data_IF_544948790035
#
_entry.id   IF_544948790035
#
_cell.length_a   1.000
_cell.length_b   1.000
_cell.length_c   1.000
_cell.angle_alpha   90.00
_cell.angle_beta   90.00
_cell.angle_gamma   90.00
#
_symmetry.space_group_name_H-M   'P 1'
#
loop_
_entity.id
_entity.type
_entity.pdbx_description
1 polymer ?
#
# COMPACT_ATOMS: atom_id res chain seq x y z
N UNK A 1 -5.72 -18.70 21.25
CA UNK A 1 -5.08 -17.61 21.10
C UNK A 1 -6.29 -15.87 20.54
N UNK A 2 -6.90 -15.50 21.21
CA UNK A 2 -7.81 -14.53 19.95
C UNK A 2 -7.13 -13.56 19.29
N UNK A 3 -7.21 -13.81 18.13
CA UNK A 3 -6.49 -12.74 16.99
C UNK A 3 -6.56 -11.55 17.41
N UNK A 4 -5.16 -10.61 17.26
CA UNK A 4 -5.67 -9.40 17.42
C UNK A 4 -6.16 -8.33 16.24
N UNK A 5 -7.14 -7.38 16.78
CA UNK A 5 -8.18 -6.80 15.51
C UNK A 5 -6.98 -6.25 14.91
N UNK A 6 -7.00 -5.88 13.19
CA UNK A 6 -5.43 -4.92 12.43
C UNK A 6 -6.64 -4.31 11.48
N UNK A 7 -6.78 -2.74 11.34
CA UNK A 7 -7.30 -2.37 9.90
C UNK A 7 -6.20 -1.76 8.99
N UNK A 8 -6.48 -2.32 7.80
CA UNK A 8 -5.60 -2.67 6.88
C UNK A 8 -5.77 -1.69 5.30
N UNK A 9 -5.22 -0.64 5.33
CA UNK A 9 -5.51 -0.31 3.77
C UNK A 9 -4.67 -0.42 2.94
N UNK A 10 -4.96 -1.04 1.77
CA UNK A 10 -4.98 -1.66 0.61
C UNK A 10 -5.17 -1.10 -0.99
N UNK A 11 -4.15 -0.69 -1.86
CA UNK A 11 -4.51 -0.19 -3.08
C UNK A 11 -4.30 -2.12 -4.18
N UNK A 12 -4.43 -1.68 -5.61
CA UNK A 12 -4.49 -2.57 -6.06
C UNK A 12 -5.90 -3.96 -6.32
N UNK A 13 -6.69 -3.09 -6.85
CA UNK A 13 -7.70 -3.79 -6.03
C UNK A 13 -8.82 -4.08 -7.91
N UNK A 14 -7.70 -3.93 -8.57
CA UNK A 14 -8.83 -4.53 -10.23
C UNK A 14 -7.94 -6.21 -10.08
N UNK A 15 -9.22 -7.24 -10.67
CA UNK A 15 -8.77 -8.60 -10.78
C UNK A 15 -9.86 -9.13 -12.05
N UNK A 16 -9.87 -8.41 -12.70
CA UNK A 16 -9.88 -9.09 -14.41
C UNK A 16 -8.52 -9.15 -14.55
N UNK A 17 -8.45 -9.09 -16.52
CA UNK A 17 -7.42 -9.97 -17.51
C UNK A 17 -6.16 -9.61 -16.99
N UNK A 18 -5.25 -7.62 -15.96
CA UNK A 18 -4.55 -7.73 -15.20
C UNK A 18 -4.81 -7.72 -14.35
N UNK A 19 -4.87 -8.84 -13.25
CA UNK A 19 -5.25 -8.33 -11.75
C UNK A 19 -3.96 -7.65 -11.30
N UNK A 20 -4.39 -7.15 -10.69
CA UNK A 20 -3.60 -6.01 -9.58
C UNK A 20 -2.75 -6.83 -8.43
N UNK A 21 -2.16 -6.51 -7.97
CA UNK A 21 -1.65 -7.93 -6.57
C UNK A 21 -2.42 -7.49 -5.09
N UNK A 22 -3.16 -6.60 -5.28
CA UNK A 22 -3.82 -5.92 -3.95
C UNK A 22 -5.02 -7.12 -3.64
N UNK A 23 -5.58 -7.63 -4.42
CA UNK A 23 -6.68 -9.05 -3.90
C UNK A 23 -6.22 -10.07 -3.21
N UNK A 24 -5.39 -10.60 -3.62
CA UNK A 24 -4.23 -11.39 -3.27
C UNK A 24 -3.32 -11.57 -2.18
N UNK A 25 -3.18 -9.74 -1.68
CA UNK A 25 -2.42 -9.95 -0.48
C UNK A 25 -3.67 -9.84 0.22
N UNK A 26 -4.77 -8.78 0.34
CA UNK A 26 -5.79 -8.99 1.04
C UNK A 26 -6.32 -10.59 1.28
N UNK A 27 -6.03 -11.39 0.56
CA UNK A 27 -6.90 -13.27 0.66
C UNK A 27 -5.85 -13.53 1.56
N UNK A 28 -4.64 -13.45 1.79
CA UNK A 28 -3.35 -13.58 2.62
C UNK A 28 -3.54 -13.09 4.05
N UNK A 29 -3.83 -11.97 3.90
CA UNK A 29 -4.48 -11.21 5.21
C UNK A 29 -5.47 -11.49 6.14
N UNK A 30 -6.19 -11.91 5.39
CA UNK A 30 -7.79 -12.65 5.93
C UNK A 30 -7.34 -14.06 6.38
N UNK A 31 -6.45 -14.85 5.99
CA UNK A 31 -5.72 -16.34 5.87
C UNK A 31 -5.34 -16.22 7.28
N UNK A 32 -5.07 -15.18 7.76
CA UNK A 32 -3.58 -14.78 9.21
C UNK A 32 -4.54 -15.26 10.26
N UNK A 33 -3.64 -16.00 10.74
CA UNK A 33 -3.80 -16.75 12.53
C UNK A 33 -3.66 -15.87 13.63
N UNK A 34 -2.85 -14.96 13.35
CA UNK A 34 -2.51 -13.99 14.29
C UNK A 34 -3.62 -13.28 14.27
N UNK A 35 -3.98 -12.09 12.88
CA UNK A 35 -4.62 -10.87 12.76
C UNK A 35 -6.28 -11.57 12.75
N UNK A 36 -7.07 -10.23 12.71
CA UNK A 36 -8.62 -10.30 12.30
C UNK A 36 -8.31 -8.76 11.81
N UNK A 37 -8.71 -9.45 10.48
CA UNK A 37 -8.53 -7.98 9.47
C UNK A 37 -9.69 -7.86 8.92
N UNK A 38 -9.52 -6.00 8.90
CA UNK A 38 -10.87 -5.25 8.53
C UNK A 38 -9.80 -4.53 7.33
N UNK A 39 -10.40 -4.43 5.79
CA UNK A 39 -9.78 -4.48 4.51
C UNK A 39 -10.24 -3.13 4.42
N UNK A 40 -9.57 -1.53 4.25
CA UNK A 40 -10.25 -0.72 3.51
C UNK A 40 -9.38 -0.59 2.33
N UNK A 41 -10.32 -0.41 1.22
CA UNK A 41 -10.05 -0.85 -0.21
C UNK A 41 -9.65 0.66 -0.71
N UNK A 42 -8.39 0.78 -1.49
CA UNK A 42 -8.07 2.26 -1.88
C UNK A 42 -8.09 2.51 -3.28
N UNK A 43 -8.95 2.80 -3.86
CA UNK A 43 -8.79 2.90 -5.40
C UNK A 43 -8.77 3.85 -6.20
N UNK A 44 -8.07 3.75 -7.45
CA UNK A 44 -8.08 4.46 -7.98
C UNK A 44 -8.98 4.92 -9.47
N UNK A 45 -10.46 4.01 -9.37
CA UNK A 45 -11.16 3.97 -10.48
C UNK A 45 -11.89 3.04 -10.02
N UNK A 46 -13.27 3.50 -10.22
CA UNK A 46 -14.68 2.68 -10.04
C UNK A 46 -15.10 1.46 -10.87
N UNK A 47 -14.22 1.02 -11.65
CA UNK A 47 -14.32 -0.13 -11.95
C UNK A 47 -13.53 -1.38 -11.97
N UNK A 48 -12.90 -1.21 -10.72
CA UNK A 48 -12.25 -2.47 -9.67
C UNK A 48 -12.91 -3.19 -9.29
N UNK A 49 -13.07 -4.31 -9.88
CA UNK A 49 -13.65 -5.50 -9.31
C UNK A 49 -13.65 -5.83 -7.74
N UNK A 50 -12.96 -5.65 -6.79
CA UNK A 50 -12.35 -5.80 -5.66
C UNK A 50 -13.06 -4.41 -4.65
N UNK A 51 -14.12 -3.44 -5.72
CA UNK A 51 -14.94 -2.76 -4.52
C UNK A 51 -16.18 -3.05 -4.45
N UNK A 52 -16.16 -3.90 -5.16
CA UNK A 52 -17.65 -5.15 -4.89
C UNK A 52 -17.12 -6.08 -4.21
N UNK A 53 -16.22 -6.85 -4.13
CA UNK A 53 -15.58 -7.57 -2.90
C UNK A 53 -15.81 -8.18 -1.83
N UNK A 54 -17.24 -7.51 -1.45
CA UNK A 54 -17.59 -7.49 -0.23
C UNK A 54 -17.45 -8.90 1.18
N UNK A 55 -16.86 -10.21 0.25
CA UNK A 55 -15.74 -10.84 1.13
C UNK A 55 -14.48 -10.68 1.89
N UNK A 56 -13.94 -9.46 1.03
CA UNK A 56 -12.80 -9.70 0.72
C UNK A 56 -12.82 -8.04 1.33
N UNK A 57 -12.99 -6.95 0.76
CA UNK A 57 -12.87 -5.63 1.23
C UNK A 57 -14.19 -5.22 1.82
N UNK A 58 -13.90 -4.42 2.91
CA UNK A 58 -14.82 -4.46 4.08
C UNK A 58 -15.59 -2.94 3.95
N UNK A 59 -14.91 -1.95 3.54
CA UNK A 59 -14.97 -0.80 3.03
C UNK A 59 -14.19 -0.67 1.82
N UNK A 60 -14.42 0.90 0.73
CA UNK A 60 -13.46 1.64 -0.27
C UNK A 60 -13.72 2.93 -0.48
N UNK A 61 -12.74 3.24 -0.53
CA UNK A 61 -12.73 4.84 -0.52
C UNK A 61 -11.51 5.06 -2.03
N UNK A 62 -12.18 6.18 -2.86
CA UNK A 62 -11.56 6.45 -4.14
C UNK A 62 -10.29 7.21 -3.32
N UNK A 63 -9.32 7.24 -4.07
CA UNK A 63 -8.46 8.26 -3.99
C UNK A 63 -7.54 8.98 -4.88
N UNK A 64 -7.01 10.31 -4.68
CA UNK A 64 -6.77 10.58 -6.15
C UNK A 64 -5.29 10.29 -6.74
N UNK A 65 -5.57 10.24 -8.18
CA UNK A 65 -4.16 9.73 -8.78
C UNK A 65 -2.92 9.99 -8.35
N UNK A 66 -1.72 9.63 -8.90
CA UNK A 66 -0.20 9.65 -8.51
C UNK A 66 0.07 11.19 -8.56
N UNK A 67 -0.05 11.21 -9.63
CA UNK A 67 -0.54 12.48 -10.64
C UNK A 67 -0.87 14.01 -9.76
N UNK A 68 -1.34 13.89 -8.78
CA UNK A 68 -2.03 14.91 -8.24
C UNK A 68 -1.04 15.43 -7.28
N UNK A 69 -0.28 15.11 -6.94
CA UNK A 69 0.21 15.38 -5.93
C UNK A 69 0.25 14.60 -4.17
N UNK A 70 1.46 15.01 -3.37
CA UNK A 70 1.36 13.94 -2.17
C UNK A 70 0.31 14.87 -1.25
N UNK A 71 0.00 16.02 -1.53
CA UNK A 71 -0.34 16.75 -0.51
C UNK A 71 -2.32 16.34 -0.23
N UNK A 72 -2.38 16.27 -1.65
CA UNK A 72 -3.96 16.23 -1.98
C UNK A 72 -4.15 14.82 -1.70
N UNK A 73 -2.96 13.75 -1.79
CA UNK A 73 -3.10 12.41 -0.94
C UNK A 73 -2.93 12.41 0.52
N UNK A 74 -2.51 12.96 0.89
CA UNK A 74 -2.04 13.30 2.41
C UNK A 74 -3.65 13.36 3.10
N UNK A 75 -4.11 14.99 2.42
CA UNK A 75 -5.46 15.08 3.26
C UNK A 75 -6.65 13.88 2.72
N UNK A 76 -6.48 13.02 1.85
CA UNK A 76 -7.29 12.10 1.75
C UNK A 76 -7.53 10.87 2.31
N UNK A 77 -6.04 10.37 2.76
CA UNK A 77 -5.68 9.69 3.35
C UNK A 77 -6.12 9.69 5.25
N UNK A 78 -6.02 11.49 5.52
CA UNK A 78 -6.40 11.92 7.07
C UNK A 78 -7.96 11.67 6.92
N UNK A 79 -8.22 12.27 6.24
CA UNK A 79 -9.99 12.03 6.04
C UNK A 79 -10.45 10.56 6.17
N UNK A 80 -9.80 9.39 5.27
CA UNK A 80 -10.01 8.04 5.35
C UNK A 80 -9.78 7.22 6.98
N UNK A 81 -8.65 8.03 7.53
CA UNK A 81 -7.71 7.36 8.94
C UNK A 81 -9.00 7.86 9.99
N UNK A 82 -9.83 9.39 9.56
CA UNK A 82 -10.31 10.08 10.76
C UNK A 82 -11.66 8.87 10.82
N UNK A 83 -12.37 8.48 9.78
CA UNK A 83 -13.51 7.57 9.45
C UNK A 83 -12.96 5.79 9.71
N UNK A 84 -11.56 5.09 10.00
CA UNK A 84 -11.67 3.85 9.88
C UNK A 84 -10.68 3.68 11.02
N UNK A 85 -9.90 4.53 10.84
CA UNK A 85 -8.97 4.33 12.42
C UNK A 85 -7.57 2.92 11.75
N UNK A 86 -7.12 3.45 9.82
CA UNK A 86 -6.30 2.73 9.75
C UNK A 86 -4.82 2.61 10.12
N UNK A 87 -4.45 1.19 10.45
CA UNK A 87 -3.41 1.08 11.35
C UNK A 87 -2.20 0.65 10.27
N UNK A 88 -2.37 0.19 8.95
CA UNK A 88 -1.51 0.16 7.77
C UNK A 88 -1.95 0.48 6.65
N UNK A 89 -0.99 0.82 6.08
CA UNK A 89 -0.83 1.11 4.50
C UNK A 89 -0.07 -0.26 3.24
N UNK A 90 -0.64 -1.04 2.62
CA UNK A 90 0.04 -1.44 1.82
C UNK A 90 -0.36 -1.11 0.40
N UNK A 91 0.74 0.17 -0.16
CA UNK A 91 0.67 0.22 -1.66
C UNK A 91 0.67 -0.90 -2.71
N UNK A 92 0.41 -1.37 -3.14
CA UNK A 92 0.45 -2.33 -4.35
C UNK A 92 0.66 -1.74 -5.72
N UNK A 93 1.15 -0.85 -6.23
CA UNK A 93 1.25 -0.37 -7.71
C UNK A 93 2.13 0.49 -7.22
N UNK A 94 3.46 0.68 -8.74
CA UNK A 94 4.66 1.03 -8.69
C UNK A 94 4.49 2.26 -8.74
N UNK A 95 3.47 2.92 -9.53
CA UNK A 95 3.26 4.87 -9.85
C UNK A 95 3.04 5.36 -8.67
N UNK A 96 2.06 4.81 -7.39
CA UNK A 96 2.27 4.83 -5.90
C UNK A 96 3.39 5.19 -5.37
N UNK A 97 4.35 4.31 -5.59
CA UNK A 97 5.32 3.97 -4.35
C UNK A 97 6.13 5.49 -4.33
N UNK A 98 6.78 6.02 -5.10
CA UNK A 98 6.81 7.18 -4.61
C UNK A 98 6.46 8.30 -4.04
N UNK A 99 5.13 8.53 -4.04
CA UNK A 99 4.32 9.43 -3.40
C UNK A 99 4.18 8.30 -1.78
N UNK A 100 3.66 7.36 -2.10
CA UNK A 100 3.63 6.89 -0.20
C UNK A 100 5.07 6.81 0.43
N UNK A 101 6.04 7.02 -0.26
CA UNK A 101 7.68 6.89 0.35
C UNK A 101 7.97 8.22 1.11
N UNK A 102 7.56 9.17 0.40
CA UNK A 102 7.55 10.25 1.02
C UNK A 102 6.77 10.75 1.49
N UNK A 103 5.41 10.29 1.98
CA UNK A 103 4.66 10.49 3.15
C UNK A 103 4.59 9.29 3.84
N UNK A 104 5.55 8.68 3.91
CA UNK A 104 5.79 7.22 4.93
C UNK A 104 5.95 8.05 6.67
N UNK A 105 7.01 8.75 6.60
CA UNK A 105 7.57 9.31 7.99
C UNK A 105 6.56 10.37 8.50
N UNK A 106 5.42 11.38 7.76
CA UNK A 106 4.52 11.85 7.89
C UNK A 106 2.94 11.20 8.23
N UNK A 107 2.83 9.90 7.79
CA UNK A 107 2.13 9.14 8.14
C UNK A 107 1.97 8.89 9.52
N UNK A 108 3.09 7.92 9.86
CA UNK A 108 3.48 7.58 10.86
C UNK A 108 3.87 8.30 11.95
N UNK A 109 4.28 9.66 12.08
CA UNK A 109 4.57 10.96 12.64
C UNK A 109 2.81 11.44 13.14
N UNK A 110 1.88 11.16 12.44
CA UNK A 110 0.79 12.53 12.63
C UNK A 110 -0.30 11.19 12.55
N UNK A 111 -0.52 10.41 12.42
CA UNK A 111 -1.41 9.24 12.39
C UNK A 111 -1.33 8.17 12.60
N UNK A 112 0.07 7.98 13.31
CA UNK A 112 0.88 6.63 13.83
C UNK A 112 0.53 5.24 13.19
N UNK A 113 -0.35 5.72 11.05
CA UNK A 113 -0.30 4.60 10.42
C UNK A 113 1.13 4.40 9.82
N UNK A 114 1.49 2.41 10.05
CA UNK A 114 2.72 2.17 9.72
C UNK A 114 2.29 2.13 8.19
N UNK A 115 3.81 1.66 7.51
CA UNK A 115 3.94 1.38 5.69
C UNK A 115 4.81 0.11 5.68
N UNK A 116 4.06 -0.75 4.59
CA UNK A 116 5.05 -1.36 4.15
C UNK A 116 6.05 -0.70 2.95
N UNK A 117 7.18 -0.26 2.88
CA UNK A 117 7.45 0.70 1.79
C UNK A 117 8.93 0.58 1.94
N UNK A 118 9.95 0.23 0.65
CA UNK A 118 11.44 0.95 0.83
C UNK A 118 11.29 1.67 0.87
N UNK A 119 12.56 2.23 1.60
CA UNK A 119 13.08 3.54 1.88
C UNK A 119 13.71 4.57 0.48
N UNK A 120 13.74 5.69 0.65
CA UNK A 120 13.87 6.37 -0.95
C UNK A 120 15.62 5.59 -1.23
N UNK A 121 16.18 5.27 -0.70
CA UNK A 121 17.32 5.27 -1.64
C UNK A 121 17.13 3.93 -2.08
N UNK A 122 16.74 2.77 -1.43
CA UNK A 122 16.52 1.31 -1.96
C UNK A 122 15.31 1.45 -3.41
N UNK A 123 14.59 2.04 -3.12
CA UNK A 123 13.94 2.95 -4.32
C UNK A 123 14.51 3.19 -5.57
N UNK A 124 15.16 3.87 -5.14
CA UNK A 124 16.10 4.85 -6.46
C UNK A 124 17.38 4.19 -7.09
N UNK A 125 17.80 2.70 -6.08
CA UNK A 125 18.58 1.69 -7.10
C UNK A 125 18.29 0.88 -7.49
N UNK A 126 16.67 0.75 -7.98
CA UNK A 126 16.06 0.16 -8.79
C UNK A 126 16.27 0.59 -10.73
N UNK A 127 16.68 2.29 -10.16
CA UNK A 127 16.18 2.53 -11.57
C UNK A 127 17.54 1.99 -12.59
N UNK A 128 16.88 1.89 -13.87
CA UNK A 128 17.74 1.06 -15.32
C UNK A 128 18.84 2.06 -15.53
N UNK A 129 19.64 3.05 -15.04
CA UNK A 129 20.78 4.12 -15.22
C UNK A 129 21.77 3.94 -14.12
N UNK A 130 21.42 2.61 -12.94
CA UNK A 130 21.97 2.72 -11.87
C UNK A 130 22.49 1.62 -11.43
N UNK A 131 21.49 0.60 -11.95
CA UNK A 131 21.66 -1.26 -11.89
C UNK A 131 22.76 -1.60 -12.41
N UNK A 132 23.56 -1.32 -13.10
CA UNK A 132 24.96 -1.68 -13.74
C UNK A 132 25.78 -1.62 -11.96
N UNK A 133 25.68 0.02 -11.34
CA UNK A 133 26.60 0.31 -10.43
C UNK A 133 26.15 -0.82 -8.90
N UNK A 134 25.00 -0.60 -8.77
CA UNK A 134 24.02 -1.40 -7.85
C UNK A 134 24.63 -2.95 -8.05
N UNK A 135 24.80 -3.61 -8.86
CA UNK A 135 25.03 -5.11 -9.57
C UNK A 135 26.70 -5.17 -9.25
N UNK A 136 27.57 -4.31 -9.10
CA UNK A 136 29.29 -4.35 -9.12
C UNK A 136 29.91 -4.06 -7.62
N UNK A 137 28.71 -3.09 -6.74
CA UNK A 137 28.97 -2.95 -5.57
C UNK A 137 28.38 -4.16 -4.30
N UNK A 138 26.95 -5.13 -5.07
CA UNK A 138 26.77 -6.17 -4.13
C UNK A 138 27.72 -7.43 -4.51
N UNK A 139 28.15 -7.54 -5.95
CA UNK A 139 28.95 -8.49 -6.16
C UNK A 139 30.37 -8.51 -5.79
N UNK A 140 31.01 -7.28 -4.99
CA UNK A 140 32.33 -7.59 -4.23
C UNK A 140 32.09 -7.40 -2.67
N UNK A 141 30.87 -7.68 -2.25
CA UNK A 141 30.53 -8.52 -0.74
C UNK A 141 30.62 -9.58 -0.67
N UNK A 142 31.81 -9.98 0.03
CA UNK A 142 31.97 -11.58 0.30
C UNK A 142 30.97 -12.07 0.87
N UNK A 143 29.85 -12.82 0.42
CA UNK A 143 28.67 -13.73 1.35
C UNK A 143 29.70 -14.74 2.70
#
# INVERSE_FOLDING_TARGET
MSKRKITVAVSGLNNIDSPGPGIPVIRALKESEFFDVRIIGLSYENLEPGLYMRDLVDKSYSIPLPSSGTSTLLERLRYIHDMEAIDVIIPNFDAELHSFIKLANQLKADFGIETCLPTQEQFESRHKSVLYNFGVERSQGSF
#
